data_IF_527835973392
#
_entry.id   IF_527835973392
#
_cell.length_a   1.000
_cell.length_b   1.000
_cell.length_c   1.000
_cell.angle_alpha   90.00
_cell.angle_beta   90.00
_cell.angle_gamma   90.00
#
_symmetry.space_group_name_H-M   'P 1'
#
loop_
_entity.id
_entity.type
_entity.pdbx_description
1 polymer ?
#
# COMPACT_ATOMS: atom_id res chain seq x y z
N UNK A 1 28.86 67.41 -19.72
CA UNK A 1 27.44 66.95 -19.06
C UNK A 1 27.40 65.62 -19.60
N UNK A 2 26.95 64.90 -18.14
CA UNK A 2 26.02 63.91 -18.32
C UNK A 2 25.93 63.36 -16.66
N UNK A 3 25.10 63.79 -15.77
CA UNK A 3 24.62 63.49 -14.46
C UNK A 3 24.95 61.78 -14.36
N UNK A 4 25.62 60.74 -13.48
CA UNK A 4 25.10 59.91 -13.22
C UNK A 4 24.61 60.16 -11.44
N UNK A 5 23.43 59.82 -10.82
CA UNK A 5 22.96 60.02 -9.97
C UNK A 5 22.91 59.19 -8.75
N UNK A 6 23.51 59.27 -7.79
CA UNK A 6 23.06 58.55 -6.47
C UNK A 6 22.09 58.62 -5.92
N UNK A 7 21.49 57.52 -6.06
CA UNK A 7 20.13 56.87 -5.24
C UNK A 7 20.30 56.44 -3.69
N UNK A 8 20.17 57.67 -3.06
CA UNK A 8 19.87 57.31 -1.32
C UNK A 8 18.38 56.90 -0.93
N UNK A 9 18.79 55.36 -0.53
CA UNK A 9 17.40 54.95 0.26
C UNK A 9 17.72 55.40 1.83
N UNK A 10 16.88 55.81 2.16
CA UNK A 10 16.26 56.28 3.40
C UNK A 10 16.00 55.46 4.06
N UNK A 11 16.49 54.49 5.34
CA UNK A 11 15.92 53.70 6.04
C UNK A 11 16.63 54.48 7.83
N UNK A 12 15.52 54.64 8.42
CA UNK A 12 15.26 55.88 9.64
C UNK A 12 16.32 55.34 10.68
N UNK A 13 17.53 55.42 11.26
CA UNK A 13 18.14 55.30 12.50
C UNK A 13 18.40 53.61 13.19
N UNK A 14 19.65 53.24 13.35
CA UNK A 14 20.43 52.80 14.37
C UNK A 14 21.32 52.32 12.95
N UNK A 15 22.58 53.00 13.76
CA UNK A 15 24.33 52.57 13.29
C UNK A 15 24.44 53.30 12.02
N UNK A 16 25.06 54.44 11.39
CA UNK A 16 25.97 54.34 9.96
C UNK A 16 27.01 53.62 9.65
N UNK A 17 26.11 52.31 9.29
CA UNK A 17 26.63 52.03 8.39
C UNK A 17 26.88 51.94 6.75
N UNK A 18 28.23 52.58 5.97
CA UNK A 18 28.47 53.00 5.12
C UNK A 18 28.27 51.96 3.99
N UNK A 19 27.37 51.61 2.90
CA UNK A 19 27.40 50.86 2.53
C UNK A 19 27.79 51.25 1.06
N UNK A 20 29.29 50.43 0.60
CA UNK A 20 29.96 50.75 -0.74
C UNK A 20 29.72 49.51 -1.59
N UNK A 21 29.10 49.32 -3.04
CA UNK A 21 29.49 48.52 -3.91
C UNK A 21 30.74 48.19 -4.10
N UNK A 22 31.52 47.38 -4.24
CA UNK A 22 32.67 47.78 -4.98
C UNK A 22 32.78 46.43 -6.12
N UNK A 23 32.96 46.55 -7.15
CA UNK A 23 32.83 45.86 -8.60
C UNK A 23 34.21 45.09 -7.82
N UNK A 24 34.35 43.58 -8.59
CA UNK A 24 34.78 42.33 -8.18
C UNK A 24 36.64 43.07 -8.45
N UNK A 25 37.31 43.49 -7.68
CA UNK A 25 38.45 44.18 -7.63
C UNK A 25 39.25 43.39 -6.19
N UNK A 26 40.65 43.01 -6.84
CA UNK A 26 41.49 42.17 -5.57
C UNK A 26 41.78 43.00 -4.43
N UNK A 27 40.36 43.36 -3.56
CA UNK A 27 41.25 43.60 -1.82
C UNK A 27 41.16 42.79 -1.03
N UNK A 28 41.88 42.66 0.05
CA UNK A 28 41.85 41.92 1.48
C UNK A 28 40.94 41.36 1.78
N UNK A 29 39.78 42.23 1.98
CA UNK A 29 38.23 42.00 2.66
C UNK A 29 37.85 41.02 0.94
N UNK A 30 37.99 41.23 -0.15
CA UNK A 30 37.24 39.91 -0.95
C UNK A 30 37.60 38.94 -0.69
N UNK A 31 39.47 38.39 -1.07
CA UNK A 31 39.92 37.54 -0.44
C UNK A 31 39.52 36.58 0.62
N UNK A 32 39.04 37.25 1.62
CA UNK A 32 38.51 36.45 2.89
C UNK A 32 37.07 36.14 2.12
N UNK A 33 36.65 36.99 1.65
CA UNK A 33 35.01 36.13 1.25
C UNK A 33 35.76 35.15 0.22
N UNK A 34 36.01 35.74 -1.05
CA UNK A 34 36.50 34.40 -1.75
C UNK A 34 36.87 33.22 -0.96
N UNK A 35 37.96 33.46 -0.27
CA UNK A 35 38.33 32.07 0.81
C UNK A 35 37.27 31.34 1.73
N UNK A 36 35.74 31.82 1.82
CA UNK A 36 34.88 32.08 2.51
C UNK A 36 34.52 30.91 1.48
N UNK A 37 34.01 31.63 -0.01
CA UNK A 37 33.05 30.91 -0.73
C UNK A 37 33.70 29.60 -1.10
N UNK A 38 35.13 29.67 -1.29
CA UNK A 38 36.28 27.90 -1.71
C UNK A 38 36.01 27.23 -0.77
N UNK A 39 35.76 27.71 0.87
CA UNK A 39 35.80 26.75 1.95
C UNK A 39 34.04 26.17 1.94
N UNK A 40 33.13 27.00 1.29
CA UNK A 40 31.84 26.78 1.80
C UNK A 40 31.34 25.09 0.05
N UNK A 41 32.43 25.56 -0.96
CA UNK A 41 32.41 24.97 -2.16
C UNK A 41 32.96 23.25 -1.61
N UNK A 42 33.28 23.27 -0.79
CA UNK A 42 33.95 21.93 -0.20
C UNK A 42 32.72 21.38 0.46
N UNK A 43 32.07 21.29 -0.85
CA UNK A 43 31.00 19.66 0.13
C UNK A 43 31.88 18.82 -0.59
N UNK A 44 32.64 17.93 0.51
CA UNK A 44 33.00 16.23 0.19
C UNK A 44 32.20 15.78 0.08
N UNK A 45 32.23 15.87 -1.85
CA UNK A 45 31.02 14.40 -2.55
C UNK A 45 31.44 13.31 -1.88
N UNK A 46 30.10 13.10 -1.10
CA UNK A 46 29.62 11.75 -0.47
C UNK A 46 30.21 10.55 -1.60
N UNK A 47 31.12 9.69 -1.43
CA UNK A 47 31.54 8.93 -1.77
C UNK A 47 30.52 7.74 -1.62
N UNK A 48 29.31 7.54 -2.78
CA UNK A 48 28.44 6.79 -2.78
C UNK A 48 28.99 5.29 -3.39
N UNK A 49 30.18 5.08 -3.83
CA UNK A 49 30.67 4.62 -4.96
C UNK A 49 31.62 3.20 -3.69
N UNK A 50 31.18 3.03 -1.86
CA UNK A 50 31.48 2.09 -1.46
C UNK A 50 30.41 0.47 -1.39
N UNK A 51 29.31 1.05 -1.89
CA UNK A 51 28.35 -0.35 -2.51
C UNK A 51 27.23 0.42 -3.75
N UNK A 52 27.14 -0.36 -4.74
CA UNK A 52 25.66 0.25 -5.32
C UNK A 52 24.06 0.26 -4.76
N UNK A 53 23.79 1.01 -5.76
CA UNK A 53 22.14 1.41 -4.96
C UNK A 53 21.14 0.35 -4.89
N UNK A 54 21.78 -0.32 -6.14
CA UNK A 54 20.67 -1.76 -5.95
C UNK A 54 21.31 -2.39 -4.76
N UNK A 55 22.23 -2.47 -4.42
CA UNK A 55 22.57 -2.88 -3.14
C UNK A 55 21.70 -2.69 -1.84
N UNK A 56 22.74 -1.21 -1.61
CA UNK A 56 21.63 -0.33 -0.54
C UNK A 56 19.89 -0.47 -0.66
N UNK A 57 19.25 -0.51 -1.79
CA UNK A 57 17.77 -1.06 -1.94
C UNK A 57 17.47 -2.69 -1.31
N UNK A 58 18.41 -3.43 -1.76
CA UNK A 58 18.14 -4.72 -1.46
C UNK A 58 18.03 -4.83 0.05
N UNK A 59 18.97 -4.22 0.77
CA UNK A 59 19.08 -4.32 2.01
C UNK A 59 17.98 -3.46 2.85
N UNK A 60 17.74 -2.55 2.64
CA UNK A 60 16.56 -1.35 3.02
C UNK A 60 15.04 -2.52 2.78
N UNK A 61 14.95 -3.18 1.63
CA UNK A 61 13.76 -3.87 1.69
C UNK A 61 13.72 -5.10 1.98
N UNK A 62 14.39 -5.97 2.63
CA UNK A 62 14.68 -7.28 3.73
C UNK A 62 14.50 -6.73 4.89
N UNK A 63 15.09 -5.80 5.25
CA UNK A 63 14.65 -5.08 6.56
C UNK A 63 13.41 -4.77 7.21
N UNK A 64 12.73 -3.97 5.87
CA UNK A 64 11.79 -3.72 5.83
C UNK A 64 10.54 -4.92 5.84
N UNK A 65 10.90 -5.96 5.03
CA UNK A 65 9.66 -6.91 5.22
C UNK A 65 9.84 -7.56 5.92
N UNK A 66 10.73 -7.75 7.20
CA UNK A 66 10.73 -8.38 8.27
C UNK A 66 10.12 -7.30 9.30
N UNK A 67 10.66 -6.55 9.59
CA UNK A 67 9.26 -5.85 10.20
C UNK A 67 8.22 -5.81 10.06
N UNK A 68 7.72 -5.40 8.52
CA UNK A 68 6.52 -6.07 8.11
C UNK A 68 6.24 -7.53 8.47
N UNK A 69 6.28 -8.35 8.24
CA UNK A 69 6.17 -9.36 8.97
C UNK A 69 6.00 -9.96 10.39
N UNK A 70 6.39 -8.97 10.92
CA UNK A 70 6.44 -9.33 12.54
C UNK A 70 5.24 -8.40 13.14
N UNK A 71 5.24 -7.18 12.59
CA UNK A 71 3.36 -6.62 12.60
C UNK A 71 2.08 -7.57 12.15
N UNK A 72 2.43 -8.04 10.58
CA UNK A 72 1.81 -9.06 10.23
C UNK A 72 0.93 -10.11 10.99
N UNK A 73 2.32 -11.00 11.85
CA UNK A 73 1.93 -11.86 12.50
C UNK A 73 1.41 -11.58 13.61
N UNK A 74 1.75 -10.56 14.70
CA UNK A 74 1.05 -10.11 15.68
C UNK A 74 -0.14 -8.98 16.07
N UNK A 75 -0.05 -8.86 14.48
CA UNK A 75 -1.61 -7.64 14.11
C UNK A 75 -3.12 -8.70 14.23
N UNK A 76 -4.36 -8.25 14.60
CA UNK A 76 -5.37 -8.86 14.69
C UNK A 76 -6.36 -8.47 13.12
N UNK A 77 -6.25 -7.26 13.13
CA UNK A 77 -7.12 -6.85 11.86
C UNK A 77 -7.05 -7.55 10.66
N UNK A 78 -5.65 -8.78 10.15
CA UNK A 78 -5.39 -8.96 9.03
C UNK A 78 -5.73 -10.57 9.38
N UNK A 79 -6.92 -11.15 10.06
CA UNK A 79 -7.26 -12.56 10.14
C UNK A 79 -7.54 -13.00 9.33
N UNK A 80 -8.20 -12.41 8.21
CA UNK A 80 -9.00 -12.99 6.73
C UNK A 80 -7.88 -13.23 5.60
N UNK A 81 -6.88 -12.06 5.91
CA UNK A 81 -5.73 -11.82 5.04
C UNK A 81 -5.07 -12.58 5.14
N UNK A 82 -4.60 -13.15 6.16
CA UNK A 82 -3.63 -14.56 6.64
C UNK A 82 -4.33 -15.81 6.26
N UNK A 83 -5.71 -16.22 6.37
CA UNK A 83 -6.20 -17.03 5.87
C UNK A 83 -5.14 -17.37 4.10
N UNK A 84 -4.89 -16.53 3.37
CA UNK A 84 -4.36 -16.69 2.44
C UNK A 84 -2.96 -16.75 1.82
N UNK A 85 -2.57 -15.48 2.88
CA UNK A 85 -1.26 -15.45 2.93
C UNK A 85 -0.57 -15.38 3.95
N UNK A 86 0.12 -16.66 4.74
CA UNK A 86 0.64 -16.76 5.80
C UNK A 86 2.11 -15.88 5.93
N UNK A 87 2.65 -15.60 4.68
CA UNK A 87 4.14 -14.53 4.17
C UNK A 87 3.75 -13.55 3.35
N UNK A 88 4.16 -11.89 3.95
CA UNK A 88 4.18 -10.93 3.53
C UNK A 88 5.17 -11.01 1.48
N UNK A 89 6.06 -11.45 1.90
CA UNK A 89 6.67 -11.73 0.92
C UNK A 89 6.22 -12.80 0.12
N UNK A 90 5.35 -13.79 0.26
CA UNK A 90 4.65 -14.73 -0.65
C UNK A 90 3.57 -13.51 -1.19
N UNK A 91 2.09 -12.72 -0.30
CA UNK A 91 1.26 -12.30 -0.50
C UNK A 91 2.28 -11.19 -1.83
N UNK A 92 3.30 -10.43 -1.65
CA UNK A 92 3.45 -9.57 -2.56
C UNK A 92 4.11 -10.28 -3.77
N UNK A 93 4.59 -11.48 -4.01
CA UNK A 93 4.44 -12.20 -5.20
C UNK A 93 3.70 -12.46 -6.02
N UNK A 94 2.37 -13.12 -4.97
CA UNK A 94 1.38 -13.43 -5.55
C UNK A 94 0.23 -12.36 -6.59
N UNK A 95 0.26 -11.14 -5.29
CA UNK A 95 -0.58 -10.19 -5.77
C UNK A 95 0.04 -9.36 -6.92
N UNK A 96 1.58 -9.33 -7.15
CA UNK A 96 2.16 -8.72 -7.96
C UNK A 96 2.07 -9.12 -9.22
N UNK A 97 1.72 -10.51 -9.74
CA UNK A 97 0.98 -11.33 -10.92
C UNK A 97 -0.72 -11.28 -10.88
N UNK A 98 -1.68 -10.84 -10.01
CA UNK A 98 -2.96 -10.75 -9.82
C UNK A 98 -3.05 -9.15 -10.19
N UNK A 99 -4.33 -9.10 -11.45
CA UNK A 99 -5.05 -7.73 -11.94
C UNK A 99 -5.92 -7.21 -10.52
N UNK A 100 -5.52 -7.04 -9.29
CA UNK A 100 -6.60 -6.25 -8.51
C UNK A 100 -7.55 -5.90 -8.72
N UNK A 101 -8.85 -6.61 -8.41
CA UNK A 101 -10.18 -5.83 -8.58
C UNK A 101 -10.61 -5.19 -7.64
N UNK A 102 -11.75 -4.74 -7.22
CA UNK A 102 -12.43 -4.23 -5.71
C UNK A 102 -12.88 -5.35 -5.39
N UNK A 103 -13.96 -6.34 -6.38
CA UNK A 103 -14.07 -7.56 -5.66
C UNK A 103 -13.10 -8.33 -4.85
N UNK A 104 -12.35 -8.43 -5.48
CA UNK A 104 -10.80 -9.39 -4.97
C UNK A 104 -10.06 -9.05 -3.59
N UNK A 105 -9.84 -7.31 -3.66
CA UNK A 105 -9.18 -6.90 -2.36
C UNK A 105 -10.48 -7.01 -1.11
N UNK A 106 -11.94 -6.87 -1.26
CA UNK A 106 -12.99 -6.69 -0.37
C UNK A 106 -12.85 -8.07 0.22
N UNK A 107 -13.06 -9.52 -0.74
CA UNK A 107 -13.17 -10.77 -0.74
C UNK A 107 -11.49 -11.33 0.78
N UNK A 108 -10.28 -10.52 0.06
CA UNK A 108 -8.89 -10.65 0.58
C UNK A 108 -8.78 -10.12 2.04
N UNK A 109 -9.61 -8.55 2.18
CA UNK A 109 -9.61 -8.17 3.34
C UNK A 109 -10.89 -8.52 4.44
N UNK A 110 -11.75 -9.24 3.96
CA UNK A 110 -13.06 -9.38 4.33
C UNK A 110 -13.97 -8.51 5.04
N UNK A 111 -14.03 -7.36 4.05
CA UNK A 111 -14.94 -6.18 4.02
C UNK A 111 -15.63 -6.36 2.42
N UNK A 112 -16.55 -7.37 2.14
CA UNK A 112 -17.52 -7.21 1.42
C UNK A 112 -18.50 -7.44 1.97
N UNK A 113 -19.68 -7.09 1.09
CA UNK A 113 -20.74 -7.20 1.28
C UNK A 113 -21.57 -7.99 2.29
N UNK A 114 -21.12 -9.00 3.00
CA UNK A 114 -21.59 -9.85 3.58
C UNK A 114 -22.42 -9.75 4.80
N UNK A 115 -23.67 -10.23 5.11
CA UNK A 115 -24.07 -10.01 6.20
C UNK A 115 -23.46 -9.51 7.80
N UNK A 116 -22.69 -10.48 7.98
CA UNK A 116 -21.66 -10.18 9.08
C UNK A 116 -21.05 -8.88 9.11
N UNK A 117 -20.66 -8.31 8.18
CA UNK A 117 -19.76 -7.20 7.76
C UNK A 117 -21.04 -5.54 7.78
N UNK A 118 -21.74 -6.06 7.17
CA UNK A 118 -22.95 -4.68 7.39
C UNK A 118 -23.68 -4.74 8.28
N UNK A 119 -23.82 -5.79 9.26
CA UNK A 119 -24.59 -5.87 10.37
C UNK A 119 -23.55 -5.14 11.56
N UNK A 120 -22.44 -4.99 11.47
CA UNK A 120 -21.10 -4.48 12.05
C UNK A 120 -21.29 -3.05 11.69
N UNK A 121 -21.55 -2.72 10.67
CA UNK A 121 -21.87 -1.76 10.24
C UNK A 121 -23.68 -0.68 10.43
N UNK A 122 -24.38 -1.55 10.90
CA UNK A 122 -25.63 -1.39 10.74
C UNK A 122 -26.26 -1.16 9.95
N UNK A 123 -25.67 -1.44 8.97
CA UNK A 123 -26.50 -1.78 7.12
C UNK A 123 -27.78 -3.00 7.27
N UNK A 124 -27.28 -4.40 7.66
CA UNK A 124 -28.21 -5.27 7.97
C UNK A 124 -28.92 -5.25 9.03
N UNK A 125 -29.94 -5.82 9.57
CA UNK A 125 -30.60 -5.93 10.46
C UNK A 125 -30.44 -7.64 10.86
N UNK A 126 -29.85 -8.23 10.46
CA UNK A 126 -28.89 -9.36 10.96
C UNK A 126 -27.62 -9.94 10.08
N UNK A 127 -26.58 -10.65 11.08
CA UNK A 127 -25.53 -10.64 10.51
C UNK A 127 -25.50 -12.57 9.84
N UNK A 128 -27.03 -12.95 9.75
CA UNK A 128 -27.16 -14.31 9.31
C UNK A 128 -26.69 -14.73 7.88
N UNK A 129 -26.90 -15.47 7.23
CA UNK A 129 -26.66 -16.35 5.80
C UNK A 129 -28.13 -16.27 5.74
N UNK A 130 -28.36 -15.91 4.61
CA UNK A 130 -29.62 -16.47 4.10
C UNK A 130 -30.07 -18.03 3.48
N UNK A 131 -29.02 -18.86 3.98
CA UNK A 131 -28.94 -20.69 3.48
C UNK A 131 -29.81 -20.85 5.19
N UNK A 132 -29.27 -20.08 6.80
CA UNK A 132 -29.66 -20.67 7.97
C UNK A 132 -29.56 -19.90 8.70
N UNK A 133 -30.61 -19.60 9.83
CA UNK A 133 -30.88 -18.46 10.91
C UNK A 133 -29.81 -18.82 11.69
N UNK A 134 -28.95 -19.23 11.81
CA UNK A 134 -27.59 -19.84 12.89
C UNK A 134 -26.23 -19.77 12.60
N UNK A 135 -26.44 -19.54 10.87
CA UNK A 135 -24.90 -19.37 10.12
C UNK A 135 -24.46 -17.71 9.94
N UNK A 136 -23.62 -17.02 10.46
CA UNK A 136 -22.94 -15.92 10.47
C UNK A 136 -22.98 -16.44 8.64
N UNK A 137 -22.87 -14.97 8.51
CA UNK A 137 -22.73 -14.79 6.65
C UNK A 137 -21.28 -14.47 6.47
N UNK A 138 -20.17 -14.79 6.74
CA UNK A 138 -18.78 -14.84 6.68
C UNK A 138 -17.95 -14.88 5.20
N UNK A 139 -16.66 -14.67 4.74
CA UNK A 139 -16.18 -15.34 3.71
C UNK A 139 -15.82 -16.67 3.87
N UNK A 140 -15.47 -17.11 5.15
CA UNK A 140 -15.19 -18.47 4.94
C UNK A 140 -16.32 -19.12 5.00
N UNK A 141 -17.37 -18.87 5.95
CA UNK A 141 -18.47 -20.27 5.80
C UNK A 141 -18.94 -19.79 3.95
N UNK A 142 -19.15 -18.49 3.30
CA UNK A 142 -19.40 -18.79 1.98
C UNK A 142 -19.15 -19.57 0.94
N UNK A 143 -17.44 -19.46 1.00
CA UNK A 143 -16.25 -20.20 0.54
C UNK A 143 -16.20 -21.69 0.82
N UNK A 144 -16.40 -22.06 2.10
CA UNK A 144 -16.26 -23.58 2.67
C UNK A 144 -17.08 -24.33 2.43
N UNK A 145 -18.91 -23.51 3.43
CA UNK A 145 -19.95 -24.25 3.68
C UNK A 145 -21.01 -24.10 3.39
N UNK A 146 -21.29 -22.81 2.89
CA UNK A 146 -22.47 -22.22 2.41
C UNK A 146 -23.07 -22.97 0.99
N UNK A 147 -24.12 -23.80 1.18
CA UNK A 147 -24.85 -24.22 0.55
C UNK A 147 -25.67 -23.39 -0.89
N UNK A 148 -25.76 -22.14 -0.92
CA UNK A 148 -26.48 -21.21 -2.12
C UNK A 148 -25.23 -21.06 -3.02
N UNK A 149 -23.85 -21.34 -2.53
CA UNK A 149 -22.89 -21.28 -3.63
C UNK A 149 -22.13 -22.69 -3.93
N UNK A 150 -22.61 -23.98 -3.67
CA UNK A 150 -22.44 -25.26 -3.43
C UNK A 150 -21.93 -25.81 -4.68
N UNK A 151 -22.54 -25.11 -5.92
CA UNK A 151 -22.86 -25.66 -7.41
C UNK A 151 -21.16 -24.85 -7.79
N UNK A 152 -21.17 -23.81 -7.63
CA UNK A 152 -20.03 -22.68 -7.96
C UNK A 152 -18.59 -23.25 -7.52
N UNK A 153 -18.85 -23.60 -6.11
CA UNK A 153 -17.20 -24.23 -5.08
C UNK A 153 -16.98 -25.47 -6.03
N UNK A 154 -17.95 -26.67 -6.17
CA UNK A 154 -17.65 -28.17 -6.45
C UNK A 154 -17.14 -27.62 -7.77
N UNK A 155 -17.73 -27.17 -9.30
CA UNK A 155 -17.36 -26.71 -10.37
C UNK A 155 -15.80 -26.09 -10.12
N UNK A 156 -15.64 -25.25 -9.10
CA UNK A 156 -13.99 -25.32 -8.96
C UNK A 156 -13.16 -26.10 -8.36
N UNK A 157 -13.55 -26.64 -6.99
CA UNK A 157 -12.69 -27.74 -6.90
C UNK A 157 -12.57 -28.40 -7.70
N UNK A 158 -13.52 -29.16 -8.40
CA UNK A 158 -13.14 -30.19 -9.88
C UNK A 158 -12.44 -29.57 -10.40
N UNK A 159 -12.13 -28.25 -10.94
CA UNK A 159 -11.30 -27.70 -11.88
C UNK A 159 -9.88 -27.50 -11.27
N UNK A 160 -9.93 -27.20 -9.67
CA UNK A 160 -8.32 -27.49 -9.45
C UNK A 160 -7.99 -29.20 -9.08
N UNK A 161 -8.91 -29.20 -8.58
CA UNK A 161 -8.49 -30.97 -8.45
C UNK A 161 -8.88 -31.37 -6.97
N UNK A 162 -8.58 -30.10 -6.08
CA UNK A 162 -8.48 -30.02 -4.50
C UNK A 162 -9.66 -29.07 -3.86
N UNK A 163 -10.20 -29.66 -2.66
CA UNK A 163 -11.43 -29.35 -2.08
C UNK A 163 -10.78 -27.75 -1.82
N UNK A 164 -11.34 -26.50 -1.17
CA UNK A 164 -11.77 -25.37 -1.36
C UNK A 164 -12.10 -25.84 0.08
N UNK A 165 -10.88 -25.49 1.56
CA UNK A 165 -10.84 -25.36 2.75
C UNK A 165 -9.74 -24.39 3.28
N UNK A 166 -10.13 -22.80 4.44
CA UNK A 166 -9.28 -22.58 5.21
C UNK A 166 -7.75 -22.92 4.92
N UNK A 167 -7.44 -24.31 5.38
CA UNK A 167 -6.27 -24.95 5.67
C UNK A 167 -5.13 -25.04 3.95
N UNK A 168 -6.52 -25.34 3.02
CA UNK A 168 -5.53 -25.40 1.86
C UNK A 168 -5.75 -23.94 1.09
N UNK A 169 -5.81 -23.14 1.39
CA UNK A 169 -5.76 -21.35 0.40
C UNK A 169 -4.28 -20.86 0.61
N UNK A 170 -3.55 -20.83 1.10
CA UNK A 170 -1.67 -20.75 0.90
C UNK A 170 -1.71 -21.94 -0.48
N UNK A 171 -1.65 -23.03 -0.19
CA UNK A 171 -1.39 -23.89 -1.43
C UNK A 171 -1.89 -23.89 -2.81
N UNK A 172 -3.43 -23.66 -2.69
CA UNK A 172 -4.06 -23.06 -4.09
C UNK A 172 -3.59 -21.65 -4.52
N UNK A 173 -2.93 -20.87 -3.80
CA UNK A 173 -2.37 -19.87 -4.49
C UNK A 173 -0.62 -20.19 -5.17
N UNK A 174 -0.29 -21.09 -4.79
CA UNK A 174 1.39 -21.45 -4.99
C UNK A 174 1.09 -21.39 -6.84
N UNK A 175 0.31 -22.19 -7.45
CA UNK A 175 0.01 -22.51 -8.72
C UNK A 175 -0.81 -21.47 -9.38
N UNK A 176 -0.19 -20.80 -10.33
CA UNK A 176 -0.69 -19.58 -11.28
C UNK A 176 -2.35 -20.07 -11.72
N UNK A 177 -2.50 -21.16 -12.31
CA UNK A 177 -3.92 -21.76 -12.77
C UNK A 177 -4.77 -21.84 -11.28
N UNK A 178 -4.44 -22.42 -10.45
CA UNK A 178 -5.23 -22.36 -9.26
C UNK A 178 -5.74 -21.57 -9.06
N UNK A 179 -4.51 -20.37 -8.63
CA UNK A 179 -4.68 -19.13 -7.71
C UNK A 179 -6.08 -18.49 -8.32
N UNK A 180 -5.76 -18.19 -10.04
CA UNK A 180 -6.17 -17.73 -10.67
C UNK A 180 -8.00 -18.30 -10.90
N UNK A 181 -8.24 -19.42 -10.66
CA UNK A 181 -9.27 -20.14 -10.92
C UNK A 181 -10.04 -19.76 -9.25
N UNK A 182 -9.43 -20.07 -8.00
CA UNK A 182 -9.87 -19.79 -7.18
C UNK A 182 -10.52 -17.96 -6.93
N UNK A 183 -9.32 -17.33 -7.24
CA UNK A 183 -9.34 -15.66 -6.97
C UNK A 183 -10.88 -15.32 -7.75
N UNK A 184 -11.09 -15.91 -8.73
CA UNK A 184 -12.16 -15.35 -10.20
C UNK A 184 -13.53 -16.34 -9.03
N UNK A 185 -13.72 -16.92 -8.61
CA UNK A 185 -14.34 -17.77 -7.41
C UNK A 185 -15.15 -16.78 -6.50
N UNK A 186 -13.96 -16.76 -5.89
CA UNK A 186 -14.14 -15.46 -4.69
C UNK A 186 -14.48 -14.15 -5.10
N UNK A 187 -14.34 -13.75 -6.48
CA UNK A 187 -14.98 -12.55 -6.89
C UNK A 187 -16.16 -12.48 -7.10
N UNK A 188 -16.96 -13.87 -7.86
CA UNK A 188 -18.27 -14.49 -8.01
C UNK A 188 -18.83 -14.60 -7.06
N UNK A 189 -18.43 -14.91 -5.85
CA UNK A 189 -19.20 -15.19 -4.19
C UNK A 189 -19.36 -13.45 -3.69
N UNK A 190 -18.61 -12.59 -3.73
CA UNK A 190 -18.73 -11.84 -2.81
C UNK A 190 -19.85 -10.89 -3.84
N UNK A 191 -19.54 -10.48 -5.23
CA UNK A 191 -20.48 -9.68 -6.07
C UNK A 191 -21.85 -10.36 -5.61
N UNK A 192 -21.77 -11.57 -5.94
CA UNK A 192 -23.49 -12.30 -5.62
C UNK A 192 -24.13 -12.05 -4.30
N UNK A 193 -23.21 -12.32 -3.14
CA UNK A 193 -23.36 -11.74 -2.02
C UNK A 193 -23.70 -10.23 -1.58
N UNK A 194 -22.94 -9.54 -2.62
CA UNK A 194 -23.03 -8.07 -2.49
C UNK A 194 -24.70 -7.83 -3.18
N UNK A 195 -25.21 -8.29 -4.06
CA UNK A 195 -26.07 -8.38 -4.95
C UNK A 195 -27.23 -8.85 -3.70
N UNK A 196 -27.34 -9.79 -3.09
CA UNK A 196 -28.14 -10.61 -2.59
C UNK A 196 -28.49 -9.85 -0.69
N UNK A 197 -27.47 -9.19 -1.01
CA UNK A 197 -27.66 -8.06 0.94
C UNK A 197 -27.58 -6.62 0.48
N UNK A 198 -28.28 -6.37 -0.75
CA UNK A 198 -28.35 -4.88 -0.75
C UNK A 198 -27.67 -3.99 -0.98
N UNK A 199 -26.06 -4.24 -1.29
CA UNK A 199 -24.48 -3.63 -0.98
C UNK A 199 -24.86 -3.49 -2.99
N UNK A 200 -24.77 -2.56 -2.73
CA UNK A 200 -25.05 -1.23 -4.26
C UNK A 200 -23.71 -1.24 -4.30
N UNK A 201 -22.21 -1.67 -3.96
CA UNK A 201 -21.16 -0.99 -4.18
C UNK A 201 -21.00 -0.51 -5.65
N UNK A 202 -21.06 1.09 -6.17
CA UNK A 202 -20.54 1.07 -7.03
C UNK A 202 -19.30 1.12 -7.48
N UNK A 203 -18.29 0.48 -8.27
CA UNK A 203 -17.22 0.82 -8.70
C UNK A 203 -16.89 1.26 -9.99
N UNK A 204 -17.02 2.41 -9.65
CA UNK A 204 -16.85 3.08 -11.08
C UNK A 204 -15.08 2.20 -12.05
N UNK A 205 -15.35 1.96 -12.95
CA UNK A 205 -14.34 1.33 -13.52
C UNK A 205 -13.18 2.37 -14.43
#
# INVERSE_FOLDING_TARGET
>A
MQQGGTYWISLRRAGECAYSGCKLTRTTGNERVDLARNAAFKKTTADYDRFSLSFAKKAIRAVSLEVWQKRYVEGSTSEITKCFFLRVKEAYRILSGVGMTPFLAQALTGHSGFAQYLHRFKLANSPYCACAPDKTQDLLHVLEECPIFLKERAETEVGIGVRILRENFPDLLNDYKNCKMFFTFCEGVVKKSGMKNGSTAKFNS
#
